data_IF_292106711017
#
_entry.id   IF_292106711017
#
_cell.length_a   1.000
_cell.length_b   1.000
_cell.length_c   1.000
_cell.angle_alpha   90.00
_cell.angle_beta   90.00
_cell.angle_gamma   90.00
#
_symmetry.space_group_name_H-M   'P 1'
#
loop_
_entity.id
_entity.type
_entity.pdbx_description
1 polymer ?
#
# COMPACT_ATOMS: atom_id res chain seq x y z
N UNK A 1 -12.08 -0.82 -7.30
CA UNK A 1 -10.71 -0.61 -8.61
C UNK A 1 -9.47 0.41 -7.73
N UNK A 2 -8.39 -0.14 -7.83
CA UNK A 2 -7.15 0.91 -8.38
C UNK A 2 -6.49 1.24 -7.25
N UNK A 3 -6.23 -0.26 -6.33
CA UNK A 3 -5.16 -0.07 -5.27
C UNK A 3 -3.26 0.34 -6.20
N UNK A 4 -3.61 -1.19 -7.67
CA UNK A 4 -2.08 -0.32 -8.14
C UNK A 4 -1.84 0.85 -8.36
N UNK A 5 -2.96 1.66 -9.87
CA UNK A 5 -3.03 2.78 -9.82
C UNK A 5 -2.41 3.91 -8.51
N UNK A 6 -2.82 3.76 -7.49
CA UNK A 6 -2.99 4.61 -6.52
C UNK A 6 -1.48 4.09 -5.68
N UNK A 7 -1.16 3.07 -5.84
CA UNK A 7 0.41 2.71 -5.41
C UNK A 7 1.31 3.16 -6.41
N UNK A 8 1.02 3.21 -7.76
CA UNK A 8 1.69 4.29 -8.87
C UNK A 8 1.70 5.64 -8.89
N UNK A 9 0.80 6.26 -8.59
CA UNK A 9 0.59 7.80 -8.47
C UNK A 9 1.18 8.44 -7.10
N UNK A 10 0.72 7.50 -5.94
CA UNK A 10 1.00 8.12 -4.52
C UNK A 10 2.37 8.27 -3.88
N UNK A 11 3.35 7.84 -5.06
CA UNK A 11 5.00 7.73 -4.97
C UNK A 11 4.93 6.99 -3.29
N UNK A 12 4.22 6.63 -2.65
CA UNK A 12 4.42 6.02 -1.32
C UNK A 12 4.18 4.52 -1.57
N UNK A 13 4.95 3.85 -0.30
CA UNK A 13 4.46 2.45 -0.67
C UNK A 13 3.63 1.67 0.54
N UNK A 14 2.94 2.97 1.11
CA UNK A 14 1.65 2.07 1.34
C UNK A 14 -0.12 2.79 0.72
N UNK A 15 -0.56 1.69 1.02
CA UNK A 15 -1.70 2.00 0.40
C UNK A 15 -3.20 2.38 1.80
N UNK A 16 -3.60 3.84 1.51
CA UNK A 16 -4.81 3.63 2.62
C UNK A 16 -6.26 3.45 1.92
N UNK A 17 -7.01 2.72 2.94
CA UNK A 17 -7.97 2.36 2.69
C UNK A 17 -8.73 3.07 3.95
N UNK A 18 -9.61 4.57 3.59
CA UNK A 18 -10.30 5.18 4.42
C UNK A 18 -11.45 4.29 4.72
N UNK A 19 -11.99 5.09 6.22
CA UNK A 19 -13.12 3.89 6.96
C UNK A 19 -14.30 4.52 6.34
N UNK A 20 -14.86 5.21 5.37
CA UNK A 20 -15.87 5.03 4.22
C UNK A 20 -15.66 4.33 3.16
N UNK A 21 -14.42 3.31 2.82
CA UNK A 21 -14.68 2.50 1.86
C UNK A 21 -14.63 1.53 2.86
N UNK A 22 -14.09 1.26 4.07
CA UNK A 22 -13.73 -0.06 4.86
C UNK A 22 -15.20 -0.58 5.79
N UNK A 23 -15.67 -1.59 5.29
CA UNK A 23 -16.43 -2.00 5.96
C UNK A 23 -16.74 -2.04 7.04
N UNK A 24 -15.68 -2.04 8.12
CA UNK A 24 -15.62 -1.68 9.64
C UNK A 24 -15.25 -0.53 9.95
N UNK A 25 -15.61 0.61 9.28
CA UNK A 25 -15.74 2.19 9.56
C UNK A 25 -14.26 2.55 10.36
N UNK A 26 -12.98 1.78 9.70
CA UNK A 26 -11.66 2.25 9.92
C UNK A 26 -10.76 2.33 8.64
N UNK A 27 -9.55 3.05 9.45
CA UNK A 27 -8.86 3.76 8.48
C UNK A 27 -7.52 2.26 8.65
N UNK A 28 -7.26 1.53 6.90
CA UNK A 28 -6.45 0.81 7.46
C UNK A 28 -5.33 1.37 6.18
N UNK A 29 -4.00 0.91 6.98
CA UNK A 29 -2.74 1.12 6.34
C UNK A 29 -2.18 0.26 5.86
N UNK A 30 -2.52 -0.31 4.33
CA UNK A 30 -1.86 -1.30 3.57
C UNK A 30 -0.46 -1.28 2.98
N UNK A 31 0.82 -1.97 4.03
CA UNK A 31 2.05 -1.71 3.70
C UNK A 31 2.47 -2.56 2.45
N UNK A 32 3.25 -2.17 1.49
CA UNK A 32 3.98 -2.73 0.36
C UNK A 32 5.71 -2.69 0.72
N UNK A 33 6.35 -3.93 0.43
CA UNK A 33 7.85 -3.36 0.23
C UNK A 33 7.73 -3.43 -1.35
N UNK A 34 8.24 -2.07 -2.13
CA UNK A 34 8.58 -1.82 -3.79
C UNK A 34 10.17 -1.99 -3.50
N UNK A 35 9.94 -3.10 -5.33
CA UNK A 35 11.77 -3.25 -5.33
C UNK A 35 11.22 -3.64 -6.83
N UNK A 36 12.36 -3.34 -7.89
CA UNK A 36 12.78 -3.65 -8.88
C UNK A 36 13.41 -5.14 -9.53
N UNK A 37 12.88 -5.43 -10.53
CA UNK A 37 13.55 -6.27 -10.89
C UNK A 37 14.66 -6.11 -11.05
N UNK A 38 15.75 -6.93 -10.85
CA UNK A 38 17.16 -6.84 -11.29
C UNK A 38 17.37 -7.61 -13.24
N UNK A 39 16.57 -8.20 -13.41
CA UNK A 39 15.94 -8.50 -15.08
C UNK A 39 15.32 -7.08 -15.50
N UNK A 40 14.75 -6.27 -14.98
CA UNK A 40 14.27 -5.26 -16.18
C UNK A 40 13.70 -4.54 -14.30
N UNK A 41 14.51 -3.03 -14.40
CA UNK A 41 13.99 -1.66 -13.53
C UNK A 41 13.09 -0.95 -14.17
N UNK A 42 11.95 -1.00 -15.39
CA UNK A 42 11.18 -1.23 -15.57
C UNK A 42 10.16 -1.76 -14.49
N UNK A 43 10.00 -2.77 -14.35
CA UNK A 43 9.14 -3.58 -13.73
C UNK A 43 9.09 -3.35 -11.71
N UNK A 44 7.99 -2.72 -11.20
CA UNK A 44 8.00 -2.32 -10.12
C UNK A 44 7.23 -3.69 -9.42
N UNK A 45 7.68 -4.62 -8.65
CA UNK A 45 7.19 -5.25 -7.54
C UNK A 45 6.89 -4.91 -6.53
N UNK A 46 5.79 -4.55 -6.50
CA UNK A 46 4.57 -4.92 -4.49
C UNK A 46 4.08 -5.88 -4.12
N UNK A 47 5.28 -6.22 -2.98
CA UNK A 47 4.95 -6.93 -2.00
C UNK A 47 4.04 -6.49 -0.63
N UNK A 48 2.97 -7.37 -0.42
CA UNK A 48 2.76 -7.13 0.53
C UNK A 48 3.52 -7.12 1.76
N UNK A 49 3.48 -6.23 3.24
CA UNK A 49 3.61 -6.25 4.12
C UNK A 49 3.21 -6.89 5.50
N UNK A 50 2.35 -5.50 5.51
CA UNK A 50 1.64 -6.20 6.50
C UNK A 50 0.20 -4.97 6.51
N UNK A 51 -0.54 -5.00 7.53
CA UNK A 51 -1.51 -4.36 7.52
C UNK A 51 -1.29 -3.78 9.00
N UNK A 52 -1.92 -2.15 9.30
CA UNK A 52 -1.78 -2.14 10.54
C UNK A 52 -3.28 -0.97 10.37
N UNK A 53 -4.11 -1.42 11.40
CA UNK A 53 -5.40 -0.27 11.44
C UNK A 53 -5.19 1.04 12.67
N UNK A 54 -3.91 0.81 12.97
CA UNK A 54 -3.52 1.70 14.38
C UNK A 54 -1.98 2.45 13.87
N UNK A 55 -1.50 3.91 13.35
CA UNK A 55 -0.50 4.11 13.62
C UNK A 55 0.26 4.00 15.59
N UNK A 56 0.61 2.63 15.85
CA UNK A 56 1.18 2.46 17.05
C UNK A 56 2.48 3.10 16.49
N UNK A 57 2.42 4.72 16.69
CA UNK A 57 3.55 5.73 17.22
C UNK A 57 4.14 4.89 18.95
N UNK A 58 5.32 4.41 18.51
CA UNK A 58 5.99 4.01 19.75
C UNK A 58 6.75 4.56 20.23
#
# INVERSE_FOLDING_TARGET
DDILKTMATSRKNYFVLNKEKARDNRDHFFIFEISTIDENPLIYRYSYKKTTTYLTQK
#
